data_IF_608694865414
#
_entry.id   IF_608694865414
#
_cell.length_a   1.000
_cell.length_b   1.000
_cell.length_c   1.000
_cell.angle_alpha   90.00
_cell.angle_beta   90.00
_cell.angle_gamma   90.00
#
_symmetry.space_group_name_H-M   'P 1'
#
loop_
_entity.id
_entity.type
_entity.pdbx_description
1 polymer ?
#
# COMPACT_ATOMS: atom_id res chain seq x y z
N UNK A 1 -11.92 4.98 45.49
CA UNK A 1 -11.37 3.52 45.24
C UNK A 1 -12.05 3.40 43.97
N UNK A 2 -11.13 3.18 42.64
CA UNK A 2 -12.01 2.87 41.18
C UNK A 2 -12.31 1.02 41.59
N UNK A 3 -13.44 0.73 40.81
CA UNK A 3 -13.55 -0.65 41.00
C UNK A 3 -13.42 -1.01 39.55
N UNK A 4 -12.81 -2.35 39.11
CA UNK A 4 -12.91 -2.61 37.69
C UNK A 4 -14.06 -4.24 37.68
N UNK A 5 -14.75 -4.04 36.68
CA UNK A 5 -15.67 -5.31 36.84
C UNK A 5 -15.43 -6.11 35.44
N UNK A 6 -15.46 -7.43 34.88
CA UNK A 6 -15.24 -8.17 33.99
C UNK A 6 -16.38 -8.78 33.82
N UNK A 7 -17.25 -8.73 33.18
CA UNK A 7 -18.61 -9.26 32.91
C UNK A 7 -18.15 -10.12 31.16
N UNK A 8 -18.55 -11.36 31.88
CA UNK A 8 -18.07 -12.17 30.23
C UNK A 8 -18.92 -12.18 29.71
N UNK A 9 -20.24 -12.21 29.83
CA UNK A 9 -21.90 -11.82 29.40
C UNK A 9 -22.11 -10.40 28.50
N UNK A 10 -21.22 -9.71 28.87
CA UNK A 10 -21.30 -8.48 28.26
C UNK A 10 -19.85 -8.50 27.25
N UNK A 11 -20.17 -9.03 25.70
CA UNK A 11 -19.28 -8.82 25.09
C UNK A 11 -19.72 -7.89 24.26
N UNK A 12 -18.85 -7.61 23.84
CA UNK A 12 -18.79 -5.79 22.53
C UNK A 12 -18.26 -6.32 20.83
N UNK A 13 -17.50 -7.35 20.51
CA UNK A 13 -17.29 -7.91 19.19
C UNK A 13 -15.98 -8.68 19.82
N UNK A 14 -16.10 -9.52 18.21
CA UNK A 14 -14.48 -10.08 18.27
C UNK A 14 -13.85 -9.07 17.80
N UNK A 15 -12.41 -9.28 18.00
CA UNK A 15 -11.59 -8.44 18.02
C UNK A 15 -11.10 -8.38 16.45
N UNK A 16 -10.85 -7.40 15.50
CA UNK A 16 -10.20 -8.23 14.02
C UNK A 16 -8.90 -7.82 14.04
N UNK A 17 -8.23 -8.74 13.54
CA UNK A 17 -6.59 -8.34 13.92
C UNK A 17 -6.12 -7.16 13.09
N UNK A 18 -6.87 -6.92 11.83
CA UNK A 18 -6.01 -5.60 11.39
C UNK A 18 -6.52 -4.19 12.20
N UNK A 19 -6.80 -4.22 13.21
CA UNK A 19 -6.66 -2.74 13.87
C UNK A 19 -5.03 -3.04 14.67
N UNK A 20 -4.34 -4.16 14.63
CA UNK A 20 -3.18 -4.01 14.61
C UNK A 20 -2.27 -3.68 13.49
N UNK A 21 -2.52 -2.90 12.62
CA UNK A 21 -1.96 -2.38 11.48
C UNK A 21 -1.00 -1.19 11.62
N UNK A 22 -0.31 -1.15 9.84
CA UNK A 22 0.94 0.18 10.85
C UNK A 22 0.60 0.54 9.11
N UNK A 23 1.86 1.83 9.08
CA UNK A 23 1.49 2.18 7.78
C UNK A 23 3.02 2.84 7.46
N UNK A 24 3.49 2.83 6.10
CA UNK A 24 4.77 3.01 5.71
C UNK A 24 4.69 4.32 4.58
N UNK A 25 5.33 4.89 4.11
CA UNK A 25 5.36 6.18 3.46
C UNK A 25 6.69 6.21 2.94
N UNK A 26 6.88 6.62 1.38
CA UNK A 26 8.07 7.45 0.94
C UNK A 26 8.26 8.84 1.77
N UNK A 27 8.67 8.50 3.02
CA UNK A 27 8.71 10.19 3.94
C UNK A 27 9.58 10.25 4.69
N UNK A 28 10.48 10.62 4.21
CA UNK A 28 11.97 10.73 5.88
C UNK A 28 12.14 9.09 5.38
N UNK A 29 13.05 8.80 6.54
CA UNK A 29 14.01 7.50 6.35
C UNK A 29 13.12 6.70 6.17
N UNK A 30 11.89 6.65 6.37
CA UNK A 30 10.53 5.01 6.81
C UNK A 30 10.78 3.97 5.65
N UNK A 31 11.35 4.30 4.49
CA UNK A 31 11.33 2.96 3.60
C UNK A 31 12.92 3.10 3.18
N UNK A 32 13.44 4.54 3.23
CA UNK A 32 15.06 4.38 2.74
C UNK A 32 15.84 5.13 3.61
N UNK A 33 16.69 4.21 4.19
CA UNK A 33 17.46 3.85 5.64
C UNK A 33 16.79 2.90 6.85
N UNK A 34 15.15 2.95 6.65
CA UNK A 34 14.39 2.56 7.43
C UNK A 34 13.96 0.68 7.13
N UNK A 35 12.58 0.57 6.35
CA UNK A 35 12.65 -0.66 6.04
C UNK A 35 13.40 -0.95 4.97
N UNK A 36 14.23 -0.17 4.09
CA UNK A 36 15.11 -0.63 3.31
C UNK A 36 16.48 -0.28 2.99
N UNK A 37 17.54 -0.47 3.27
CA UNK A 37 18.83 -0.54 3.44
C UNK A 37 19.71 -1.43 2.75
N UNK A 38 19.65 -1.47 1.04
CA UNK A 38 20.54 -2.68 0.72
C UNK A 38 22.09 -2.65 0.99
N UNK A 39 22.78 -1.07 1.45
CA UNK A 39 24.51 -0.97 2.18
C UNK A 39 24.63 -1.50 3.67
N UNK A 40 23.20 -1.58 4.18
CA UNK A 40 23.39 -1.44 5.69
C UNK A 40 23.99 -3.17 5.81
N UNK A 41 24.66 -3.27 6.90
CA UNK A 41 25.16 -4.82 7.27
C UNK A 41 24.25 -5.44 8.05
N UNK A 42 23.23 -4.75 8.44
CA UNK A 42 21.74 -5.66 8.91
C UNK A 42 20.82 -5.89 7.70
N UNK A 43 21.05 -5.49 6.33
CA UNK A 43 20.23 -5.50 5.42
C UNK A 43 20.17 -7.16 5.26
N UNK A 44 19.20 -8.11 4.42
CA UNK A 44 18.97 -8.99 3.73
C UNK A 44 19.23 -8.92 2.10
N UNK A 45 19.25 -10.47 1.72
CA UNK A 45 19.66 -10.21 -0.07
C UNK A 45 18.59 -9.50 -0.89
N UNK A 46 17.70 -8.70 -0.41
CA UNK A 46 16.19 -7.96 -1.44
C UNK A 46 16.87 -6.92 -0.69
N UNK A 47 17.54 -6.69 0.03
CA UNK A 47 17.80 -5.37 0.75
C UNK A 47 17.64 -4.93 1.96
N UNK A 48 16.15 -5.43 2.65
CA UNK A 48 15.16 -5.49 3.71
C UNK A 48 16.49 -5.30 5.32
N UNK A 49 16.05 -4.15 6.12
CA UNK A 49 16.69 -4.62 7.42
C UNK A 49 16.18 -5.71 7.79
N UNK A 50 16.72 -6.32 8.98
CA UNK A 50 16.39 -7.62 9.08
C UNK A 50 15.68 -7.33 10.55
N UNK A 51 16.65 -6.51 11.29
CA UNK A 51 16.21 -5.96 12.76
C UNK A 51 14.52 -5.27 12.66
N UNK A 52 14.74 -4.67 11.79
CA UNK A 52 13.61 -3.58 11.48
C UNK A 52 12.28 -4.65 11.19
N UNK A 53 12.17 -5.72 10.14
CA UNK A 53 12.02 -6.79 10.12
C UNK A 53 11.22 -7.58 11.25
N UNK A 54 12.28 -7.89 12.52
CA UNK A 54 11.88 -8.88 13.69
C UNK A 54 11.42 -8.04 14.31
N UNK A 55 11.71 -6.21 14.83
CA UNK A 55 10.51 -5.42 15.28
C UNK A 55 9.52 -5.68 15.31
N UNK A 56 9.01 -5.20 13.52
CA UNK A 56 7.50 -5.74 13.19
C UNK A 56 6.59 -6.59 13.57
N UNK A 57 7.82 -7.56 13.32
CA UNK A 57 7.02 -9.37 13.58
C UNK A 57 6.73 -8.91 15.55
N UNK A 58 7.38 -8.78 16.20
CA UNK A 58 7.58 -8.56 17.79
C UNK A 58 5.98 -7.62 17.94
N UNK A 59 6.08 -6.64 17.37
CA UNK A 59 5.11 -5.65 17.52
C UNK A 59 3.74 -6.50 16.75
N UNK A 60 3.42 -7.59 16.04
CA UNK A 60 2.74 -8.18 15.71
C UNK A 60 1.75 -7.38 14.85
N UNK A 61 2.74 -6.83 13.57
CA UNK A 61 1.66 -5.78 13.00
C UNK A 61 1.25 -6.63 12.01
N UNK A 62 -0.24 -6.70 11.53
CA UNK A 62 -1.40 -7.53 10.81
C UNK A 62 -1.35 -7.02 9.38
N UNK A 63 -1.29 -5.94 9.24
CA UNK A 63 -1.51 -5.01 8.09
C UNK A 63 -0.30 -4.15 8.09
N UNK A 64 -0.14 -3.57 6.70
CA UNK A 64 1.17 -2.17 6.02
C UNK A 64 0.38 -1.74 5.17
N UNK A 65 -0.07 -0.31 5.32
CA UNK A 65 -0.71 0.82 4.28
C UNK A 65 0.94 1.03 3.52
N UNK A 66 0.54 1.09 2.11
CA UNK A 66 1.63 1.75 1.26
C UNK A 66 1.14 1.90 0.17
N UNK A 67 1.13 3.22 -0.86
CA UNK A 67 2.49 3.89 -0.66
C UNK A 67 2.41 5.30 0.41
N UNK A 68 1.22 4.85 0.57
CA UNK A 68 0.20 5.76 1.70
C UNK A 68 0.57 7.31 1.91
N UNK A 69 -0.02 8.33 2.99
CA UNK A 69 0.24 9.86 2.98
C UNK A 69 0.03 9.85 2.07
N UNK A 70 0.59 11.13 1.89
CA UNK A 70 0.39 12.97 0.85
C UNK A 70 1.61 12.14 -0.17
N UNK A 71 2.41 11.05 -0.53
CA UNK A 71 3.27 10.90 -1.07
C UNK A 71 2.08 9.96 -2.20
N UNK A 72 1.18 9.02 -2.06
CA UNK A 72 -0.03 8.15 -2.81
C UNK A 72 -0.83 8.67 -3.75
N UNK A 73 -1.22 10.18 -3.84
CA UNK A 73 -1.89 11.12 -4.51
C UNK A 73 -1.11 11.33 -5.87
N UNK A 74 0.35 11.03 -5.58
CA UNK A 74 1.23 11.43 -7.28
C UNK A 74 1.92 10.26 -7.91
N UNK A 75 2.20 9.24 -6.71
CA UNK A 75 2.93 7.92 -6.93
C UNK A 75 2.11 7.27 -8.15
N UNK A 76 2.92 6.40 -9.42
CA UNK A 76 2.53 5.99 -10.44
C UNK A 76 3.52 4.98 -10.05
N UNK A 77 2.37 3.44 -9.53
CA UNK A 77 3.34 2.30 -9.55
C UNK A 77 3.67 1.37 -10.85
N UNK A 78 3.60 1.59 -11.61
CA UNK A 78 4.48 1.39 -13.16
C UNK A 78 5.72 1.79 -13.20
N UNK A 79 6.16 3.08 -12.49
CA UNK A 79 7.56 3.19 -12.28
C UNK A 79 8.13 2.71 -11.09
N UNK A 80 7.19 1.84 -10.06
CA UNK A 80 8.05 1.13 -8.93
C UNK A 80 8.46 -0.29 -9.25
N UNK A 81 7.62 -0.82 -10.33
CA UNK A 81 7.29 -2.05 -11.26
C UNK A 81 9.30 -2.31 -12.03
N UNK A 82 9.51 -3.64 -12.00
CA UNK A 82 10.41 -3.98 -13.35
C UNK A 82 12.06 -3.59 -12.69
N UNK A 83 12.86 -3.99 -13.45
CA UNK A 83 14.13 -3.59 -13.04
C UNK A 83 14.47 -2.54 -12.27
N UNK A 84 15.02 -2.31 -11.20
CA UNK A 84 15.52 -1.40 -10.40
C UNK A 84 16.29 -0.80 -11.15
N UNK A 85 17.03 -0.86 -12.30
CA UNK A 85 18.08 0.18 -12.62
C UNK A 85 17.09 0.71 -13.98
N UNK A 86 16.16 0.23 -14.21
CA UNK A 86 15.24 0.92 -15.74
C UNK A 86 14.33 2.03 -14.60
N UNK A 87 14.33 2.02 -13.69
CA UNK A 87 13.14 2.54 -12.90
C UNK A 87 13.23 4.41 -12.71
N UNK A 88 12.16 4.96 -13.10
CA UNK A 88 12.66 6.12 -12.99
C UNK A 88 13.04 7.10 -11.69
N UNK A 89 13.95 7.94 -11.40
CA UNK A 89 13.41 8.56 -10.49
C UNK A 89 12.41 9.62 -10.34
N UNK A 90 11.65 9.67 -9.52
CA UNK A 90 10.30 10.63 -8.83
C UNK A 90 11.02 11.42 -8.27
N UNK A 91 10.45 12.66 -8.31
CA UNK A 91 10.71 13.88 -7.69
C UNK A 91 9.26 14.37 -6.62
N UNK A 92 8.41 13.69 -6.32
CA UNK A 92 6.87 13.46 -5.76
C UNK A 92 7.46 13.20 -4.51
N UNK A 93 8.10 13.79 -4.01
CA UNK A 93 8.47 13.44 -2.34
C UNK A 93 8.65 14.91 -1.36
N UNK A 94 8.06 14.78 -0.47
CA UNK A 94 8.54 16.13 0.19
C UNK A 94 9.62 16.39 0.73
N UNK A 95 10.60 15.42 0.05
CA UNK A 95 12.15 15.77 0.79
C UNK A 95 12.68 15.59 -0.82
N UNK A 96 12.35 15.24 -1.36
CA UNK A 96 13.19 15.75 -3.03
C UNK A 96 12.65 14.05 -3.75
N UNK A 97 13.84 13.53 -4.32
CA UNK A 97 13.21 12.37 -5.17
C UNK A 97 13.48 11.46 -4.55
N UNK A 98 12.88 10.20 -5.03
CA UNK A 98 12.61 9.16 -4.67
C UNK A 98 13.08 8.09 -5.44
N UNK A 99 14.30 7.59 -5.71
CA UNK A 99 15.07 6.55 -6.57
C UNK A 99 13.46 5.25 -7.00
N UNK A 100 12.50 5.43 -6.44
CA UNK A 100 11.78 3.77 -7.16
C UNK A 100 12.53 2.59 -6.28
N UNK A 101 13.61 2.65 -6.00
CA UNK A 101 14.21 1.07 -6.05
C UNK A 101 13.69 0.13 -4.76
N UNK A 102 12.03 0.59 -4.09
CA UNK A 102 11.33 0.19 -3.62
C UNK A 102 9.80 0.55 -3.77
N UNK A 103 8.96 -0.18 -4.40
CA UNK A 103 7.38 -0.29 -5.14
C UNK A 103 6.80 -1.53 -4.95
N UNK A 104 5.90 -1.97 -5.38
CA UNK A 104 4.77 -3.23 -5.67
C UNK A 104 5.27 -4.30 -4.85
N UNK A 105 6.34 -4.74 -5.73
CA UNK A 105 7.18 -6.35 -5.79
C UNK A 105 7.87 -6.33 -4.20
N UNK A 106 9.01 -5.22 -4.05
CA UNK A 106 9.26 -5.13 -2.55
C UNK A 106 8.56 -4.55 -1.82
N UNK A 107 7.42 -3.88 -1.91
CA UNK A 107 6.75 -3.94 -0.39
C UNK A 107 5.69 -5.18 -0.42
N UNK A 108 5.02 -5.91 -1.18
CA UNK A 108 4.77 -7.02 -1.46
C UNK A 108 5.49 -8.23 -0.54
N UNK A 109 6.69 -8.46 -0.96
CA UNK A 109 7.58 -9.48 -0.47
C UNK A 109 7.71 -8.97 0.93
N UNK A 110 8.22 -7.71 1.28
CA UNK A 110 8.51 -7.40 2.86
C UNK A 110 7.06 -7.50 3.53
N UNK A 111 5.90 -7.36 3.12
CA UNK A 111 4.74 -7.48 3.89
C UNK A 111 4.82 -9.05 4.49
N UNK A 112 5.47 -9.87 3.21
CA UNK A 112 5.08 -11.46 3.80
C UNK A 112 6.47 -11.78 4.55
N UNK A 113 7.21 -11.48 4.60
CA UNK A 113 9.08 -11.47 5.40
C UNK A 113 7.76 -11.30 7.23
N UNK A 114 7.37 -10.60 7.09
CA UNK A 114 6.89 -9.75 8.03
C UNK A 114 5.28 -10.37 8.86
N UNK A 115 4.54 -11.03 7.78
CA UNK A 115 3.46 -12.12 8.23
C UNK A 115 2.44 -10.90 8.20
N UNK A 116 2.45 -9.76 7.30
CA UNK A 116 1.21 -8.57 7.31
C UNK A 116 0.69 -9.00 5.90
N UNK A 117 -0.66 -8.49 6.45
CA UNK A 117 -1.30 -8.05 4.83
C UNK A 117 -1.18 -6.65 4.43
N UNK A 118 -0.66 -6.82 2.95
CA UNK A 118 -0.60 -5.61 2.05
C UNK A 118 -1.84 -4.73 2.32
N UNK A 119 -2.09 -3.39 2.03
CA UNK A 119 -3.16 -2.38 1.99
C UNK A 119 -2.44 -1.27 1.17
N UNK A 120 -2.82 -1.74 0.26
CA UNK A 120 -2.38 -0.46 -1.10
C UNK A 120 -2.95 1.13 -1.23
N UNK A 121 -2.80 1.85 -1.01
CA UNK A 121 -3.57 3.41 -1.28
C UNK A 121 -3.34 3.70 -2.76
N UNK A 122 -4.44 3.67 -3.34
CA UNK A 122 -4.33 4.42 -4.69
C UNK A 122 -4.16 5.74 -5.00
N UNK A 123 -3.95 6.11 -5.82
CA UNK A 123 -3.20 7.51 -6.31
C UNK A 123 -4.66 8.09 -6.98
N UNK A 124 -5.82 9.13 -5.93
CA UNK A 124 -6.71 9.73 -6.86
C UNK A 124 -6.71 10.98 -7.17
N UNK A 125 -5.31 11.49 -6.79
CA UNK A 125 -4.97 12.94 -7.38
C UNK A 125 -4.59 13.41 -8.26
N UNK A 126 -3.36 12.89 -8.87
CA UNK A 126 -3.19 12.97 -10.78
C UNK A 126 -3.04 11.80 -10.97
N UNK A 127 -3.68 10.33 -10.94
CA UNK A 127 -4.08 9.07 -11.06
C UNK A 127 -5.33 9.17 -11.67
N UNK A 128 -5.76 8.09 -12.16
CA UNK A 128 -7.04 7.43 -12.92
C UNK A 128 -7.52 6.15 -12.52
N UNK A 129 -8.79 5.91 -13.18
CA UNK A 129 -9.33 5.25 -13.07
C UNK A 129 -8.64 3.50 -13.59
N UNK A 130 -8.08 3.87 -14.07
CA UNK A 130 -7.24 2.63 -15.83
C UNK A 130 -6.02 2.01 -14.78
N UNK A 131 -5.37 3.42 -14.31
CA UNK A 131 -3.91 3.20 -13.53
C UNK A 131 -3.99 1.98 -12.11
N UNK A 132 -5.59 2.48 -11.67
CA UNK A 132 -6.26 1.68 -10.46
C UNK A 132 -6.09 0.70 -10.50
N UNK A 133 -7.14 -0.08 -11.75
CA UNK A 133 -7.34 -0.98 -12.48
C UNK A 133 -6.17 -2.21 -12.61
N UNK A 134 -5.53 -1.34 -13.14
CA UNK A 134 -4.10 -1.60 -13.56
C UNK A 134 -3.58 -2.54 -12.68
N UNK A 135 -3.08 -1.73 -11.63
CA UNK A 135 -2.63 -2.08 -10.54
C UNK A 135 -2.87 -3.04 -9.60
N UNK A 136 -4.16 -3.64 -9.94
CA UNK A 136 -5.11 -4.49 -9.49
C UNK A 136 -4.80 -5.70 -10.18
N UNK A 137 -4.58 -5.25 -11.60
CA UNK A 137 -4.63 -6.43 -12.41
C UNK A 137 -3.14 -6.88 -11.92
N UNK A 138 -2.26 -6.51 -11.88
CA UNK A 138 -0.74 -6.33 -11.36
C UNK A 138 -0.55 -7.59 -10.59
N UNK A 139 -1.32 -6.75 -9.70
CA UNK A 139 -1.52 -7.74 -8.26
C UNK A 139 -1.84 -8.98 -7.81
N UNK A 140 -3.42 -8.56 -8.94
CA UNK A 140 -4.39 -10.58 -8.59
C UNK A 140 -4.48 -10.84 -10.00
N UNK A 141 -4.19 -10.43 -11.02
CA UNK A 141 -4.66 -11.01 -11.97
C UNK A 141 -3.48 -12.84 -12.35
N UNK A 142 -4.08 -13.39 -12.85
CA UNK A 142 -3.65 -15.00 -13.36
C UNK A 142 -2.67 -15.46 -14.20
N UNK A 143 -2.75 -13.88 -15.29
CA UNK A 143 -1.85 -13.93 -16.48
C UNK A 143 -3.20 -13.99 -17.64
N UNK A 144 -2.20 -13.36 -19.08
CA UNK A 144 -3.26 -13.25 -20.04
C UNK A 144 -3.87 -11.96 -20.17
N UNK A 145 -3.24 -10.76 -19.23
CA UNK A 145 -3.46 -9.54 -19.62
C UNK A 145 -2.01 -8.73 -19.08
N UNK A 146 -2.19 -7.17 -20.05
CA UNK A 146 -1.01 -6.71 -20.18
C UNK A 146 -0.13 -6.87 -18.52
N UNK A 147 -0.95 -6.80 -17.63
CA UNK A 147 -0.42 -6.28 -16.46
C UNK A 147 0.25 -7.70 -15.81
N UNK A 148 -0.81 -8.23 -15.72
CA UNK A 148 -0.48 -9.77 -15.23
C UNK A 148 0.51 -10.14 -15.68
N UNK A 149 0.57 -10.56 -16.90
CA UNK A 149 2.00 -11.26 -17.34
C UNK A 149 2.94 -10.24 -17.05
N UNK A 150 2.74 -8.20 -16.99
CA UNK A 150 4.09 -7.85 -16.52
C UNK A 150 4.42 -8.59 -15.67
N UNK A 151 3.89 -8.71 -14.41
CA UNK A 151 4.15 -8.90 -13.15
C UNK A 151 4.82 -10.13 -13.07
N UNK A 152 4.42 -11.42 -13.70
CA UNK A 152 4.92 -12.63 -14.36
C UNK A 152 6.62 -12.78 -14.93
N UNK A 153 6.43 -11.69 -16.18
CA UNK A 153 8.09 -11.37 -16.68
C UNK A 153 8.93 -10.64 -15.31
N UNK A 154 8.44 -9.91 -14.37
CA UNK A 154 8.77 -9.27 -13.28
C UNK A 154 9.66 -10.47 -12.55
N UNK A 155 9.22 -11.54 -12.85
CA UNK A 155 9.40 -12.71 -11.86
C UNK A 155 8.82 -13.05 -10.58
N UNK A 156 7.36 -12.74 -10.75
CA UNK A 156 6.37 -12.94 -9.84
C UNK A 156 5.36 -13.80 -10.27
N UNK A 157 5.63 -14.78 -10.53
CA UNK A 157 4.83 -15.76 -11.37
C UNK A 157 3.10 -16.03 -10.78
N UNK A 158 3.25 -16.37 -9.79
CA UNK A 158 2.08 -15.95 -8.48
C UNK A 158 1.28 -15.28 -8.38
N UNK A 159 -0.15 -14.61 -8.29
CA UNK A 159 -0.76 -13.76 -7.94
C UNK A 159 -0.61 -13.23 -6.37
N UNK A 160 -0.14 -11.99 -6.43
CA UNK A 160 -0.07 -11.55 -4.86
C UNK A 160 -1.14 -11.49 -3.64
N UNK A 161 -2.75 -11.93 -4.54
CA UNK A 161 -3.40 -11.26 -3.76
C UNK A 161 -3.88 -10.44 -2.86
N UNK A 162 -3.89 -9.47 -3.12
CA UNK A 162 -3.63 -8.10 -2.73
C UNK A 162 -5.24 -7.69 -2.03
N UNK A 163 -5.75 -7.96 -0.84
CA UNK A 163 -6.86 -8.04 -0.13
C UNK A 163 -7.54 -6.46 -0.33
N UNK A 164 -6.62 -5.67 0.69
CA UNK A 164 -7.35 -4.12 1.08
C UNK A 164 -6.80 -3.21 0.14
N UNK A 165 -7.27 -2.66 -0.33
CA UNK A 165 -6.99 -1.04 -1.24
C UNK A 165 -8.07 0.13 -0.47
N UNK A 166 -7.23 1.04 -0.35
CA UNK A 166 -7.95 2.76 -0.26
C UNK A 166 -8.09 3.47 -1.62
N UNK A 167 -9.00 4.13 -1.30
CA UNK A 167 -9.08 4.99 -2.92
C UNK A 167 -8.86 6.50 -1.92
N UNK A 168 -7.72 7.08 -2.55
CA UNK A 168 -6.69 8.39 -2.10
C UNK A 168 -6.54 8.47 -0.52
N UNK A 169 -5.86 9.56 -0.24
CA UNK A 169 -6.00 10.10 1.05
C UNK A 169 -6.20 11.17 1.53
N UNK A 170 -6.58 11.54 3.05
CA UNK A 170 -6.45 12.88 3.06
C UNK A 170 -7.16 13.90 2.54
N UNK A 171 -8.46 13.21 1.55
CA UNK A 171 -9.05 13.59 0.54
C UNK A 171 -9.92 15.12 1.14
N UNK A 172 -10.04 15.39 1.95
CA UNK A 172 -10.77 16.57 2.54
C UNK A 172 -9.83 16.94 3.03
N UNK A 173 -8.39 17.02 2.92
CA UNK A 173 -7.16 18.40 3.23
C UNK A 173 -7.06 19.13 2.35
N UNK A 174 -7.19 20.58 2.45
CA UNK A 174 -7.33 21.47 1.30
C UNK A 174 -5.33 21.40 0.37
N UNK A 175 -4.74 20.80 1.60
CA UNK A 175 -3.55 20.96 1.08
C UNK A 175 -2.65 19.67 0.34
N UNK A 176 -4.07 18.57 -0.11
CA UNK A 176 -3.55 17.40 -0.39
C UNK A 176 -4.45 17.35 -1.87
N UNK A 177 -3.13 16.77 -2.63
CA UNK A 177 -3.58 16.46 -4.08
C UNK A 177 -5.05 15.28 -4.22
N UNK A 178 -5.90 15.69 -4.73
CA UNK A 178 -7.25 15.65 -5.43
C UNK A 178 -8.06 15.78 -4.23
N UNK A 179 -7.58 16.87 -3.25
CA UNK A 179 -8.52 17.43 -2.80
C UNK A 179 -10.10 17.99 -2.80
N UNK A 180 -11.02 17.26 -2.25
CA UNK A 180 -12.10 17.28 -2.67
C UNK A 180 -13.08 18.24 -1.68
N UNK A 181 -13.94 19.44 -2.28
CA UNK A 181 -14.28 19.83 -0.72
C UNK A 181 -15.31 19.49 -0.19
N UNK A 182 -16.21 18.30 -0.51
CA UNK A 182 -17.79 17.79 -0.33
C UNK A 182 -17.37 16.51 -0.48
N UNK A 183 -18.16 15.37 0.55
CA UNK A 183 -18.12 13.90 0.70
C UNK A 183 -18.51 13.81 -0.40
N UNK A 184 -20.00 14.42 -1.27
CA UNK A 184 -20.40 14.17 -2.00
C UNK A 184 -19.85 13.95 -3.66
N UNK A 185 -18.72 15.18 -3.51
CA UNK A 185 -17.63 15.15 -5.37
C UNK A 185 -16.94 13.99 -4.84
N UNK A 186 -16.36 13.53 -3.54
CA UNK A 186 -15.73 12.92 -3.47
C UNK A 186 -15.99 11.01 -3.57
N UNK A 187 -17.15 11.00 -3.40
CA UNK A 187 -18.35 10.16 -4.27
C UNK A 187 -18.09 9.82 -5.61
N UNK A 188 -18.57 10.99 -6.31
CA UNK A 188 -18.56 11.17 -7.61
C UNK A 188 -16.95 10.39 -8.28
N UNK A 189 -16.15 11.40 -7.95
CA UNK A 189 -14.86 10.85 -8.31
C UNK A 189 -14.54 9.15 -8.13
N UNK A 190 -14.19 9.07 -6.64
CA UNK A 190 -14.23 8.00 -6.30
C UNK A 190 -14.91 6.53 -7.04
N UNK A 191 -16.33 7.08 -7.67
CA UNK A 191 -16.79 5.51 -8.40
C UNK A 191 -16.67 4.96 -9.73
N UNK A 192 -15.44 5.90 -10.27
CA UNK A 192 -15.22 5.18 -11.59
C UNK A 192 -14.01 4.00 -11.14
N UNK A 193 -13.61 4.50 -10.14
CA UNK A 193 -12.02 3.81 -9.83
C UNK A 193 -12.63 2.25 -9.11
N UNK A 194 -13.33 2.68 -7.89
CA UNK A 194 -14.04 1.76 -7.40
C UNK A 194 -15.05 0.49 -8.72
N UNK A 195 -15.63 1.28 -9.41
CA UNK A 195 -16.01 0.53 -10.59
C UNK A 195 -14.92 -0.51 -11.17
N UNK A 196 -14.10 0.12 -11.62
CA UNK A 196 -12.76 -0.46 -12.40
C UNK A 196 -12.30 -1.64 -11.93
N UNK A 197 -12.11 -1.27 -10.58
CA UNK A 197 -11.41 -2.30 -9.44
C UNK A 197 -12.06 -3.18 -9.75
N UNK A 198 -13.36 -3.35 -8.43
CA UNK A 198 -14.04 -4.52 -8.76
C UNK A 198 -14.62 -5.34 -10.04
N UNK A 199 -15.07 -4.55 -11.08
CA UNK A 199 -14.65 -5.17 -12.43
C UNK A 199 -13.22 -5.77 -12.71
N UNK A 200 -12.35 -5.71 -12.40
CA UNK A 200 -11.02 -6.48 -11.83
C UNK A 200 -10.88 -7.78 -11.59
N UNK A 201 -11.08 -7.74 -10.35
CA UNK A 201 -11.36 -8.29 -9.12
C UNK A 201 -12.57 -7.99 -8.01
N UNK A 202 -13.71 -8.90 -8.00
CA UNK A 202 -14.42 -8.38 -7.50
C UNK A 202 -14.50 -9.21 -5.59
N UNK A 203 -13.27 -9.41 -5.72
CA UNK A 203 -13.53 -10.20 -3.94
C UNK A 203 -12.70 -9.21 -3.38
N UNK A 204 -11.99 -8.40 -3.88
CA UNK A 204 -11.06 -6.92 -2.77
C UNK A 204 -12.17 -6.83 -2.31
N UNK A 205 -11.38 -5.61 -1.36
CA UNK A 205 -12.12 -4.89 -0.28
C UNK A 205 -11.18 -3.46 -0.33
N UNK A 206 -12.92 -2.37 -0.52
CA UNK A 206 -11.83 -1.19 -0.93
C UNK A 206 -12.36 -0.38 0.47
N UNK A 207 -11.95 0.25 1.20
CA UNK A 207 -11.99 1.49 1.75
C UNK A 207 -12.16 2.94 0.86
N UNK A 208 -12.55 3.95 2.00
CA UNK A 208 -12.93 5.52 1.51
C UNK A 208 -12.26 6.38 2.68
N UNK A 209 -11.23 7.05 1.99
CA UNK A 209 -11.11 7.93 3.08
C UNK A 209 -11.85 9.09 3.76
N UNK A 210 -12.28 9.14 4.82
CA UNK A 210 -12.84 10.32 5.87
C UNK A 210 -12.71 11.19 5.85
#
# INVERSE_FOLDING_TARGET
MQKIIINTLKTIGKVDDNIFGNFIENLGTCIYGGVYDPGSPAADEEGFRKDVMEASRKMGITQVRFPGGCFAPQYRFKEGIGPRELRPKSNQTPEGFSPNGFGTDEFISWCRKIHAEPYICINMGSGNAEEARDWVDYCNGVGGTEWSDRRIANGHPEPYKVKYWAIGNEISASYEYGYTETPELYIENARPFIQMMKACDPTIRITLAG
#
